data_IF_294473107459
#
_entry.id   IF_294473107459
#
_cell.length_a   1.000
_cell.length_b   1.000
_cell.length_c   1.000
_cell.angle_alpha   90.00
_cell.angle_beta   90.00
_cell.angle_gamma   90.00
#
_symmetry.space_group_name_H-M   'P 1'
#
loop_
_entity.id
_entity.type
_entity.pdbx_description
1 polymer ?
#
# COMPACT_ATOMS: atom_id res chain seq x y z
N UNK A 1 16.08 5.70 12.21
CA UNK A 1 14.43 4.90 11.77
C UNK A 1 14.02 5.73 9.96
N UNK A 2 13.40 4.94 9.52
CA UNK A 2 13.05 6.08 8.72
C UNK A 2 11.27 6.36 8.78
N UNK A 3 11.34 7.10 8.55
CA UNK A 3 9.83 7.94 8.60
C UNK A 3 9.09 8.10 7.53
N UNK A 4 9.57 7.53 6.02
CA UNK A 4 9.19 7.48 4.97
C UNK A 4 9.40 6.60 4.04
N UNK A 5 8.60 5.65 2.95
CA UNK A 5 9.42 5.04 2.28
C UNK A 5 8.88 5.54 0.54
N UNK A 6 9.70 6.21 -0.16
CA UNK A 6 9.02 7.08 -1.26
C UNK A 6 8.60 5.78 -2.14
N UNK A 7 9.15 4.48 -2.53
CA UNK A 7 8.94 3.59 -3.31
C UNK A 7 7.67 3.29 -2.79
N UNK A 8 7.07 2.75 -2.03
CA UNK A 8 6.12 2.72 -1.64
C UNK A 8 4.68 3.65 -1.81
N UNK A 9 4.86 5.17 -2.01
CA UNK A 9 4.64 6.66 -1.82
C UNK A 9 4.01 6.68 -3.16
N UNK A 10 5.37 6.54 -4.12
CA UNK A 10 5.10 6.09 -5.81
C UNK A 10 4.43 5.27 -6.28
N UNK A 11 4.51 4.27 -5.81
CA UNK A 11 3.71 2.79 -5.98
C UNK A 11 2.08 2.89 -5.95
N UNK A 12 1.40 3.63 -4.61
CA UNK A 12 0.45 3.33 -3.88
C UNK A 12 -0.57 4.75 -4.58
N UNK A 13 0.63 5.79 -5.50
CA UNK A 13 -0.54 6.80 -5.53
C UNK A 13 -0.27 6.50 -7.19
N UNK A 14 0.27 5.83 -8.01
CA UNK A 14 -0.12 5.73 -9.47
C UNK A 14 -0.92 4.44 -9.96
N UNK A 15 -1.64 3.21 -8.54
CA UNK A 15 -2.47 2.70 -9.16
C UNK A 15 -3.97 3.29 -8.31
N UNK A 16 -3.93 4.12 -7.60
CA UNK A 16 -4.82 4.61 -7.11
C UNK A 16 -5.49 5.60 -8.17
N UNK A 17 -5.03 7.08 -8.36
CA UNK A 17 -5.18 8.09 -8.89
C UNK A 17 -5.67 7.56 -10.17
N UNK A 18 -5.92 6.84 -10.62
CA UNK A 18 -6.15 6.71 -12.25
C UNK A 18 -7.47 5.35 -11.80
N UNK A 19 -7.54 5.26 -10.76
CA UNK A 19 -9.35 4.57 -10.40
C UNK A 19 -9.81 5.65 -10.22
N UNK A 20 -9.53 6.69 -9.46
CA UNK A 20 -10.14 7.57 -9.06
C UNK A 20 -10.33 8.45 -10.19
N UNK A 21 -9.82 8.82 -10.98
CA UNK A 21 -9.90 9.35 -12.68
C UNK A 21 -10.95 8.62 -13.52
N UNK A 22 -10.91 7.12 -13.86
CA UNK A 22 -11.66 7.22 -14.55
C UNK A 22 -13.21 6.53 -13.51
N UNK A 23 -12.90 6.76 -12.38
CA UNK A 23 -14.60 7.15 -11.89
C UNK A 23 -15.19 8.35 -11.62
N UNK A 24 -14.47 9.26 -11.67
CA UNK A 24 -15.28 10.65 -12.01
C UNK A 24 -14.94 10.94 -13.28
N UNK A 25 -14.40 10.58 -14.09
CA UNK A 25 -14.67 10.97 -15.82
C UNK A 25 -16.05 11.46 -16.70
N UNK A 26 -17.35 10.96 -15.57
CA UNK A 26 -18.35 11.52 -16.02
C UNK A 26 -18.43 12.88 -15.35
N UNK A 27 -18.20 13.30 -14.83
CA UNK A 27 -18.22 14.36 -13.96
C UNK A 27 -17.01 15.64 -14.49
N UNK A 28 -16.70 14.99 -16.04
CA UNK A 28 -15.80 15.84 -16.80
C UNK A 28 -14.67 15.95 -16.47
N UNK A 29 -13.42 16.71 -17.51
CA UNK A 29 -11.91 16.29 -17.51
C UNK A 29 -11.17 16.62 -16.20
N UNK A 30 -11.57 17.89 -16.00
CA UNK A 30 -10.89 18.72 -15.04
C UNK A 30 -11.53 18.59 -13.27
N UNK A 31 -12.62 17.92 -13.12
CA UNK A 31 -12.99 17.15 -11.83
C UNK A 31 -12.43 16.00 -11.81
N UNK A 32 -12.05 15.03 -12.95
CA UNK A 32 -11.68 13.65 -13.30
C UNK A 32 -10.28 13.94 -12.52
N UNK A 33 -8.98 14.94 -13.53
CA UNK A 33 -7.83 15.08 -13.10
C UNK A 33 -7.57 15.53 -11.54
N UNK A 34 -8.38 16.54 -10.70
CA UNK A 34 -8.47 16.90 -9.53
C UNK A 34 -8.87 15.53 -8.66
N UNK A 35 -9.78 14.71 -8.99
CA UNK A 35 -9.86 13.74 -8.09
C UNK A 35 -9.00 12.77 -7.99
N UNK A 36 -7.97 12.47 -9.26
CA UNK A 36 -7.09 11.67 -9.33
C UNK A 36 -5.86 12.19 -9.00
N UNK A 37 -5.77 13.45 -9.12
CA UNK A 37 -4.23 14.54 -7.92
C UNK A 37 -4.71 14.18 -6.41
N UNK A 38 -5.75 14.82 -5.77
CA UNK A 38 -6.00 14.09 -4.54
C UNK A 38 -5.88 12.93 -3.52
N UNK A 39 -6.07 12.23 -4.87
CA UNK A 39 -5.94 10.31 -4.02
C UNK A 39 -4.98 9.92 -4.43
N UNK A 40 -3.87 10.79 -5.57
CA UNK A 40 -2.17 9.99 -5.65
C UNK A 40 -1.91 11.05 -4.27
N UNK A 41 -1.92 12.27 -3.89
CA UNK A 41 -1.20 12.91 -3.07
C UNK A 41 -1.64 12.57 -1.43
N UNK A 42 -3.09 11.96 -1.28
CA UNK A 42 -3.53 11.47 -0.27
C UNK A 42 -2.80 9.91 0.00
N UNK A 43 -3.13 9.40 -1.19
CA UNK A 43 -2.54 7.87 -0.63
C UNK A 43 -1.09 7.68 -0.83
N UNK A 44 -0.38 8.73 -1.49
CA UNK A 44 1.31 8.61 -1.38
C UNK A 44 1.54 8.94 0.07
N UNK A 45 1.05 10.09 0.54
CA UNK A 45 1.18 10.66 1.76
C UNK A 45 0.70 9.53 3.05
N UNK A 46 -0.21 8.78 2.94
CA UNK A 46 -0.72 7.57 3.61
C UNK A 46 0.33 6.42 3.36
N UNK A 47 0.76 6.14 1.74
CA UNK A 47 1.68 4.60 2.07
C UNK A 47 3.12 4.92 2.57
N UNK A 48 3.41 6.08 2.07
CA UNK A 48 4.85 6.57 1.99
C UNK A 48 5.52 6.12 3.96
N UNK A 49 3.97 6.50 4.85
CA UNK A 49 4.51 6.80 6.11
C UNK A 49 4.52 5.03 6.58
N UNK A 50 3.06 4.23 5.89
CA UNK A 50 2.88 2.91 6.72
C UNK A 50 3.80 1.98 5.56
N UNK A 51 4.26 2.14 4.78
CA UNK A 51 5.45 2.04 3.95
C UNK A 51 6.72 1.62 4.89
N UNK A 52 7.01 3.20 5.58
CA UNK A 52 8.05 3.11 6.24
C UNK A 52 8.02 2.30 7.33
N UNK A 53 6.70 2.35 8.19
CA UNK A 53 6.62 1.56 9.44
C UNK A 53 6.47 0.07 9.07
N UNK A 54 6.22 -0.66 7.95
CA UNK A 54 6.27 -2.08 7.63
C UNK A 54 7.58 -2.29 7.32
N UNK A 55 8.76 -1.77 7.01
CA UNK A 55 10.12 -1.61 6.21
C UNK A 55 10.85 -0.92 7.73
N UNK A 56 10.51 -0.71 9.22
CA UNK A 56 10.65 -0.98 10.21
C UNK A 56 10.90 -2.38 11.36
N UNK A 57 9.62 -2.47 11.07
CA UNK A 57 9.15 -3.74 11.91
C UNK A 57 9.49 -4.94 11.04
N UNK A 58 10.09 -5.08 9.58
CA UNK A 58 9.99 -6.36 9.01
C UNK A 58 10.77 -7.47 9.31
N UNK A 59 11.93 -6.95 10.39
CA UNK A 59 12.50 -8.33 10.89
C UNK A 59 11.82 -8.18 12.57
N UNK A 60 11.15 -7.15 12.92
CA UNK A 60 10.47 -6.99 14.54
C UNK A 60 9.89 -8.46 14.88
N UNK A 61 10.34 -8.94 16.28
CA UNK A 61 10.07 -10.22 16.88
C UNK A 61 9.37 -9.87 18.27
N UNK A 62 8.69 -10.07 18.62
CA UNK A 62 7.50 -11.61 18.47
C UNK A 62 6.61 -11.15 17.15
N UNK A 63 6.09 -12.68 16.71
CA UNK A 63 5.44 -13.00 15.26
C UNK A 63 4.01 -12.16 15.63
N UNK A 64 3.85 -12.48 16.44
CA UNK A 64 2.18 -11.48 16.70
C UNK A 64 2.32 -10.27 16.86
N UNK A 65 3.05 -9.27 17.65
CA UNK A 65 2.99 -7.52 17.48
C UNK A 65 3.55 -7.60 15.78
N UNK A 66 4.25 -7.95 15.16
CA UNK A 66 4.00 -7.82 14.21
C UNK A 66 3.26 -7.67 12.92
N UNK A 67 2.32 -8.66 12.96
CA UNK A 67 0.73 -9.22 12.65
C UNK A 67 -0.11 -7.83 12.90
N UNK A 68 -0.40 -7.78 14.45
CA UNK A 68 -0.96 -6.90 15.20
C UNK A 68 -0.55 -5.58 14.16
N UNK A 69 0.60 -5.45 14.29
CA UNK A 69 0.77 -3.67 13.47
C UNK A 69 0.89 -3.71 12.28
N UNK A 70 0.78 -4.88 11.17
CA UNK A 70 0.00 -4.93 9.95
C UNK A 70 -1.21 -5.13 9.73
N UNK A 71 -1.67 -5.95 10.44
CA UNK A 71 -3.22 -6.39 10.01
C UNK A 71 -4.50 -5.51 10.78
N UNK A 72 -3.59 -4.52 12.02
CA UNK A 72 -4.62 -3.71 12.51
C UNK A 72 -4.23 -2.01 12.45
N UNK A 73 -2.56 -2.03 12.73
CA UNK A 73 -2.44 -0.99 12.72
C UNK A 73 -2.18 -0.38 11.48
N UNK A 74 -2.05 -0.64 10.59
CA UNK A 74 -1.35 -0.34 9.10
C UNK A 74 -3.49 0.16 8.17
N UNK A 75 -4.10 -0.82 8.48
CA UNK A 75 -5.47 -0.81 7.87
C UNK A 75 -6.01 1.10 8.56
N UNK A 76 -5.67 0.69 10.37
CA UNK A 76 -6.16 1.80 11.23
C UNK A 76 -6.00 2.79 11.18
N UNK A 77 -4.25 3.00 10.49
CA UNK A 77 -3.91 4.59 9.88
C UNK A 77 -4.36 4.92 8.43
N UNK A 78 -4.30 4.06 7.69
CA UNK A 78 -4.99 4.42 6.39
C UNK A 78 -6.57 4.37 5.95
N UNK A 79 -7.45 4.21 6.88
CA UNK A 79 -8.99 4.36 6.60
C UNK A 79 -8.92 5.44 7.45
N UNK A 80 -8.35 5.70 8.68
CA UNK A 80 -8.69 6.81 9.66
C UNK A 80 -8.24 8.31 8.47
N UNK A 81 -7.09 8.22 8.26
CA UNK A 81 -6.14 9.53 7.40
C UNK A 81 -7.09 9.42 5.74
N UNK A 82 -8.02 8.70 4.95
CA UNK A 82 -8.55 8.35 4.36
C UNK A 82 -9.86 9.19 4.09
N UNK A 83 -10.33 8.61 5.88
CA UNK A 83 -11.58 9.12 5.89
C UNK A 83 -11.63 10.96 6.37
N UNK A 84 -10.01 11.14 7.08
CA UNK A 84 -9.66 12.73 7.44
C UNK A 84 -10.01 13.51 6.07
N UNK A 85 -9.29 13.18 5.30
CA UNK A 85 -8.96 13.34 3.61
C UNK A 85 -9.78 13.77 2.62
N UNK A 86 -11.12 12.76 2.68
CA UNK A 86 -12.52 12.74 2.41
C UNK A 86 -13.26 14.03 2.74
N UNK A 87 -13.19 13.44 4.38
CA UNK A 87 -14.18 14.75 4.95
C UNK A 87 -13.36 16.29 4.78
N UNK A 88 -12.13 16.70 4.70
CA UNK A 88 -11.57 17.61 4.08
C UNK A 88 -11.81 18.15 2.63
N UNK A 89 -12.22 17.27 1.60
CA UNK A 89 -11.59 17.74 -0.13
C UNK A 89 -13.36 17.57 -0.33
N UNK A 90 -14.36 17.06 0.69
CA UNK A 90 -15.77 17.28 0.15
C UNK A 90 -16.19 15.87 -0.74
N UNK A 91 -15.26 15.12 -1.07
CA UNK A 91 -15.66 13.74 -1.96
C UNK A 91 -16.81 12.90 -1.76
N UNK A 92 -17.61 12.57 -2.67
CA UNK A 92 -18.85 11.78 -2.14
C UNK A 92 -18.62 10.37 -1.99
N UNK A 93 -17.65 9.64 -2.64
CA UNK A 93 -17.72 8.25 -2.24
C UNK A 93 -16.98 7.39 -1.22
N UNK A 94 -17.61 8.00 -0.23
CA UNK A 94 -17.86 7.34 1.17
C UNK A 94 -17.69 6.19 1.68
N UNK A 95 -18.34 5.32 2.03
CA UNK A 95 -18.95 4.39 2.25
C UNK A 95 -19.39 2.59 1.40
N UNK A 96 -19.24 2.74 0.34
CA UNK A 96 -19.11 1.60 -1.06
C UNK A 96 -17.82 0.63 -0.87
N UNK A 97 -17.46 0.03 0.31
CA UNK A 97 -16.64 -1.14 0.38
C UNK A 97 -15.73 -0.63 0.98
N UNK A 98 -15.49 -0.29 2.67
CA UNK A 98 -14.44 -0.16 3.57
C UNK A 98 -14.05 -1.30 4.02
N UNK A 99 -14.93 -2.33 3.96
CA UNK A 99 -14.54 -4.44 4.02
C UNK A 99 -13.68 -4.10 3.11
N UNK A 100 -13.85 -4.31 1.76
CA UNK A 100 -13.01 -4.62 1.02
C UNK A 100 -11.77 -3.74 1.11
N UNK A 101 -11.69 -2.44 1.19
CA UNK A 101 -10.66 -1.73 1.06
C UNK A 101 -9.74 -2.05 2.71
N UNK A 102 -10.55 -2.79 3.34
CA UNK A 102 -9.57 -2.74 4.99
C UNK A 102 -8.77 -4.32 4.32
N UNK A 103 -9.41 -5.15 3.90
CA UNK A 103 -9.08 -6.33 3.41
C UNK A 103 -7.76 -6.22 2.64
N UNK A 104 -7.81 -5.54 1.06
CA UNK A 104 -6.76 -4.87 0.25
C UNK A 104 -5.68 -3.79 1.14
N UNK A 105 -5.90 -3.35 1.68
CA UNK A 105 -5.05 -3.00 2.66
C UNK A 105 -4.09 -3.62 3.56
N UNK A 106 -4.95 -4.69 4.42
CA UNK A 106 -4.05 -5.91 4.91
C UNK A 106 -3.55 -6.67 3.47
N UNK A 107 -3.87 -6.74 2.72
CA UNK A 107 -2.89 -8.02 1.11
C UNK A 107 -1.71 -6.84 0.95
N UNK A 108 -1.94 -5.84 0.58
CA UNK A 108 -1.08 -4.83 0.43
C UNK A 108 0.08 -4.62 1.37
N UNK A 109 -0.38 -4.52 2.71
CA UNK A 109 0.16 -4.61 3.92
C UNK A 109 1.57 -5.81 4.39
N UNK A 110 0.93 -7.17 3.73
CA UNK A 110 1.85 -8.30 3.79
C UNK A 110 2.46 -8.36 2.41
N UNK A 111 2.31 -7.76 1.10
CA UNK A 111 2.85 -7.90 0.01
C UNK A 111 4.19 -6.84 0.64
N UNK A 112 4.11 -5.84 0.78
CA UNK A 112 4.64 -5.01 1.11
C UNK A 112 6.22 -5.43 2.03
N UNK A 113 5.43 -6.29 2.78
CA UNK A 113 6.38 -7.05 4.07
C UNK A 113 6.85 -8.02 3.52
N UNK A 114 6.52 -8.88 2.72
CA UNK A 114 7.30 -9.86 1.55
C UNK A 114 8.27 -8.89 0.57
N UNK A 115 8.00 -8.37 -0.15
CA UNK A 115 8.37 -7.85 -1.18
C UNK A 115 9.59 -7.05 -0.31
N UNK A 116 9.81 -6.39 0.92
CA UNK A 116 10.88 -5.72 1.59
C UNK A 116 11.81 -6.79 2.27
N UNK A 117 11.34 -7.78 2.70
CA UNK A 117 12.19 -8.86 2.83
C UNK A 117 13.17 -9.42 2.06
N UNK A 118 12.44 -9.75 1.04
CA UNK A 118 13.51 -9.72 -0.51
C UNK A 118 14.54 -8.74 -0.84
N UNK A 119 14.32 -7.69 -0.12
CA UNK A 119 15.20 -6.06 -0.72
C UNK A 119 14.68 -5.21 -1.81
N UNK A 120 13.48 -5.77 -2.11
CA UNK A 120 12.82 -4.69 -3.05
C UNK A 120 11.55 -3.83 -2.25
N UNK A 121 11.40 -2.70 -2.80
CA UNK A 121 10.34 -1.70 -1.98
C UNK A 121 11.29 -1.21 -0.68
N UNK A 122 12.43 -1.31 -0.35
CA UNK A 122 13.09 -0.78 0.55
C UNK A 122 13.96 0.55 0.37
N UNK A 123 13.45 1.42 1.14
CA UNK A 123 13.68 2.78 0.65
C UNK A 123 15.14 3.22 1.62
N UNK A 124 15.92 4.12 0.63
CA UNK A 124 17.28 4.91 0.74
C UNK A 124 18.41 3.36 0.84
N UNK A 125 19.50 3.82 1.54
CA UNK A 125 21.16 2.89 1.33
C UNK A 125 20.44 1.38 1.57
N UNK A 126 19.52 0.81 2.19
CA UNK A 126 19.50 -0.82 2.06
C UNK A 126 18.86 -1.43 1.14
N UNK A 127 18.17 -0.28 0.20
CA UNK A 127 17.46 -0.66 -1.32
C UNK A 127 18.13 -0.67 -2.90
N UNK A 128 18.01 -1.18 -3.50
CA UNK A 128 18.27 -1.75 -4.72
C UNK A 128 17.64 0.11 -5.32
N UNK A 129 18.11 -0.19 -6.75
CA UNK A 129 17.21 1.31 -7.63
C UNK A 129 15.61 0.80 -8.16
N UNK A 130 15.38 1.35 -7.60
CA UNK A 130 13.38 1.54 -7.56
C UNK A 130 13.14 0.82 -9.19
N UNK A 131 14.00 1.41 -10.00
CA UNK A 131 13.62 0.71 -11.73
C UNK A 131 14.11 -1.21 -11.38
N UNK A 132 15.06 -1.33 -11.21
CA UNK A 132 15.03 -2.92 -10.75
C UNK A 132 14.33 -3.47 -9.96
N UNK A 133 13.59 -2.53 -8.84
CA UNK A 133 12.10 -3.13 -8.18
C UNK A 133 11.06 -3.51 -8.80
N UNK A 134 10.78 -2.78 -9.65
CA UNK A 134 9.86 -2.75 -10.49
C UNK A 134 10.11 -3.97 -11.25
N UNK A 135 11.33 -4.24 -11.61
CA UNK A 135 11.41 -5.35 -12.91
C UNK A 135 11.40 -6.86 -12.20
N UNK A 136 11.50 -6.58 -10.84
CA UNK A 136 11.60 -7.47 -9.98
C UNK A 136 9.89 -8.20 -9.29
N UNK A 137 8.95 -6.64 -9.51
CA UNK A 137 7.46 -6.98 -8.88
C UNK A 137 6.37 -7.91 -9.48
N UNK A 138 6.96 -8.79 -11.13
CA UNK A 138 5.97 -9.62 -11.45
C UNK A 138 6.40 -10.93 -10.97
N UNK A 139 7.53 -11.18 -10.43
CA UNK A 139 8.13 -12.47 -9.79
C UNK A 139 7.73 -12.41 -8.34
N UNK A 140 7.78 -11.10 -7.67
CA UNK A 140 7.46 -11.06 -6.15
C UNK A 140 5.62 -11.19 -6.28
N UNK A 141 5.34 -10.95 -7.28
CA UNK A 141 3.49 -10.70 -7.21
C UNK A 141 2.98 -12.57 -7.00
N UNK A 142 3.91 -13.30 -8.15
CA UNK A 142 3.72 -14.54 -8.42
C UNK A 142 4.24 -15.64 -7.07
N UNK A 143 5.32 -14.95 -6.34
CA UNK A 143 5.71 -15.65 -5.42
C UNK A 143 4.88 -15.21 -4.20
N UNK A 144 4.25 -14.05 -4.37
CA UNK A 144 3.60 -13.86 -2.73
C UNK A 144 2.38 -14.48 -2.89
N UNK A 145 1.39 -14.88 -4.40
CA UNK A 145 0.32 -15.24 -4.43
C UNK A 145 0.25 -16.96 -4.42
N UNK A 146 1.51 -17.41 -4.95
CA UNK A 146 1.83 -18.72 -4.58
C UNK A 146 1.95 -19.23 -3.12
N UNK A 147 2.50 -18.35 -2.47
CA UNK A 147 2.88 -19.05 -1.19
C UNK A 147 2.40 -19.78 -0.32
N UNK A 148 0.82 -19.31 0.18
CA UNK A 148 0.29 -19.91 0.76
C UNK A 148 -0.06 -21.36 0.59
N UNK A 149 -0.04 -21.71 -1.02
CA UNK A 149 -0.12 -23.02 -1.95
C UNK A 149 0.91 -23.62 -1.24
N UNK A 150 2.06 -23.13 -1.73
CA UNK A 150 3.34 -23.75 -1.19
C UNK A 150 3.45 -23.96 0.16
N UNK A 151 3.04 -23.54 0.88
CA UNK A 151 3.25 -23.69 2.40
C UNK A 151 2.24 -25.06 2.63
N UNK A 152 1.12 -24.66 2.09
CA UNK A 152 0.50 -26.29 2.49
C UNK A 152 0.96 -27.64 1.73
N UNK A 153 1.10 -27.53 -0.26
CA UNK A 153 2.26 -28.63 -0.18
C UNK A 153 3.58 -28.76 0.62
N UNK A 154 4.32 -28.51 1.28
CA UNK A 154 5.28 -28.66 1.86
C UNK A 154 5.36 -29.21 3.33
N UNK A 155 3.53 -29.35 3.77
CA UNK A 155 3.91 -30.19 5.34
C UNK A 155 4.62 -31.50 5.02
N UNK A 156 5.44 -31.39 6.32
CA UNK A 156 6.17 -32.38 6.33
C UNK A 156 5.46 -33.99 6.46
#
# INVERSE_FOLDING_TARGET
MRLWNWKTAVCSGFYRGPAFFFASLQLGLREAARAAGIEFLLFAAMAGFTGALIQNVRFLQPLWLRMTILLAGVPAILHTGEWLGHTWFGTPARNKGILFSVILSGVAALFNLYAMRKGALVAGHEGDSFILDLARLPRLIGGFLSWPVRRLLRRP
#
